data_IF_871176582398
#
_entry.id   IF_871176582398
#
_cell.length_a   1.000
_cell.length_b   1.000
_cell.length_c   1.000
_cell.angle_alpha   90.00
_cell.angle_beta   90.00
_cell.angle_gamma   90.00
#
_symmetry.space_group_name_H-M   'P 1'
#
loop_
_entity.id
_entity.type
_entity.pdbx_description
1 polymer ?
#
# COMPACT_ATOMS: atom_id res chain seq x y z
N UNK A 1 8.75 15.70 28.92
CA UNK A 1 7.87 16.35 28.33
C UNK A 1 6.29 15.71 28.13
N UNK A 2 5.65 16.42 28.77
CA UNK A 2 4.08 15.34 28.08
C UNK A 2 3.96 15.44 26.78
N UNK A 3 3.56 14.82 26.17
CA UNK A 3 3.21 14.73 25.29
C UNK A 3 1.30 15.43 24.51
N UNK A 4 1.95 16.96 24.32
CA UNK A 4 0.86 17.83 24.17
C UNK A 4 0.48 17.33 22.88
N UNK A 5 -0.59 16.92 22.29
CA UNK A 5 -0.95 16.54 21.21
C UNK A 5 -0.85 18.32 20.62
N UNK A 6 -0.19 17.87 19.19
CA UNK A 6 0.25 18.65 18.31
C UNK A 6 -1.00 19.55 17.88
N UNK A 7 -1.66 20.91 17.86
CA UNK A 7 -2.59 21.30 17.04
C UNK A 7 -2.06 22.24 16.08
N UNK A 8 -1.74 21.72 14.93
CA UNK A 8 -1.41 22.89 13.82
C UNK A 8 -2.35 23.55 13.18
N UNK A 9 -2.37 24.27 12.91
CA UNK A 9 -3.35 25.30 12.21
C UNK A 9 -4.14 24.59 10.87
N UNK A 10 -5.68 24.80 10.48
CA UNK A 10 -5.96 23.57 9.41
C UNK A 10 -5.50 24.40 8.13
N UNK A 11 -5.20 25.70 8.56
CA UNK A 11 -4.82 26.04 6.61
C UNK A 11 -3.70 25.25 6.15
N UNK A 12 -3.04 24.70 7.53
CA UNK A 12 -1.50 24.15 7.38
C UNK A 12 -1.71 22.38 6.85
N UNK A 13 -2.96 21.96 6.24
CA UNK A 13 -3.27 21.01 5.64
C UNK A 13 -3.54 21.42 3.93
N UNK A 14 -3.72 22.83 3.77
CA UNK A 14 -3.97 23.33 2.57
C UNK A 14 -3.05 22.32 1.49
N UNK A 15 -1.42 22.58 1.99
CA UNK A 15 -0.53 22.11 0.86
C UNK A 15 -0.37 20.52 0.86
N UNK A 16 -0.94 19.86 1.76
CA UNK A 16 -1.23 18.36 1.61
C UNK A 16 -2.48 18.42 0.50
N UNK A 17 -3.64 19.00 0.50
CA UNK A 17 -4.79 18.83 -0.39
C UNK A 17 -4.03 19.39 -1.95
N UNK A 18 -3.79 20.16 -2.00
CA UNK A 18 -2.80 20.98 -3.15
C UNK A 18 -1.95 19.66 -3.60
N UNK A 19 -0.93 19.24 -3.51
CA UNK A 19 -0.32 18.17 -3.41
C UNK A 19 -1.09 17.26 -4.61
N UNK A 20 -1.96 16.88 -3.50
CA UNK A 20 -2.52 15.43 -3.84
C UNK A 20 -3.80 15.61 -4.76
N UNK A 21 -4.50 17.07 -5.07
CA UNK A 21 -4.97 17.19 -6.32
C UNK A 21 -3.99 17.66 -7.34
N UNK A 22 -2.90 18.06 -7.15
CA UNK A 22 -1.63 18.30 -8.37
C UNK A 22 -0.96 16.52 -8.70
N UNK A 23 -1.01 15.52 -8.38
CA UNK A 23 -0.49 14.41 -8.51
C UNK A 23 -1.62 13.90 -8.97
N UNK A 24 -2.98 13.95 -8.67
CA UNK A 24 -4.37 13.67 -9.51
C UNK A 24 -5.05 14.39 -10.76
N UNK A 25 -4.36 15.62 -11.25
CA UNK A 25 -5.30 16.36 -11.62
C UNK A 25 -3.77 16.98 -13.04
N UNK A 26 -3.01 17.18 -12.53
CA UNK A 26 -1.88 17.88 -13.51
C UNK A 26 -1.65 16.55 -14.66
N UNK A 27 -1.20 15.32 -14.02
CA UNK A 27 -0.87 14.54 -15.34
C UNK A 27 -2.45 14.56 -16.31
N UNK A 28 -3.14 14.82 -16.30
CA UNK A 28 -4.27 14.67 -17.05
C UNK A 28 -4.82 15.69 -17.50
N UNK A 29 -4.49 16.86 -17.18
CA UNK A 29 -4.68 18.11 -17.87
C UNK A 29 -3.36 18.86 -18.91
N UNK A 30 -2.30 18.61 -18.05
CA UNK A 30 -0.50 19.22 -17.74
C UNK A 30 0.24 18.74 -18.06
N UNK A 31 0.48 17.28 -18.66
CA UNK A 31 1.14 15.95 -18.43
C UNK A 31 2.45 16.76 -18.74
N UNK A 32 3.14 17.21 -19.75
CA UNK A 32 4.24 17.62 -20.43
C UNK A 32 4.97 19.00 -19.30
N UNK A 33 4.02 19.55 -18.62
CA UNK A 33 4.02 20.66 -17.77
C UNK A 33 4.14 19.64 -16.18
N UNK A 34 3.71 18.74 -15.74
CA UNK A 34 3.73 18.20 -14.96
C UNK A 34 5.07 17.20 -14.90
N UNK A 35 5.10 17.03 -15.79
CA UNK A 35 6.59 15.96 -16.02
C UNK A 35 7.81 16.41 -15.75
N UNK A 36 7.39 18.11 -15.80
CA UNK A 36 9.02 18.74 -15.79
C UNK A 36 9.37 19.46 -14.50
N UNK A 37 7.91 19.58 -13.85
CA UNK A 37 8.07 20.35 -13.17
C UNK A 37 7.48 19.82 -11.39
N UNK A 38 6.93 18.74 -11.48
CA UNK A 38 6.93 17.82 -10.24
C UNK A 38 7.14 18.18 -9.08
N UNK A 39 9.31 17.99 -9.47
CA UNK A 39 9.51 18.07 -7.85
C UNK A 39 9.90 19.42 -7.42
N UNK A 40 9.55 20.52 -8.19
CA UNK A 40 9.89 21.76 -7.96
C UNK A 40 8.75 22.02 -6.86
N UNK A 41 7.02 21.57 -7.49
CA UNK A 41 5.25 21.75 -6.74
C UNK A 41 6.37 21.23 -5.50
N UNK A 42 6.72 19.60 -5.78
CA UNK A 42 6.11 18.53 -5.23
C UNK A 42 7.06 18.84 -3.40
N UNK A 43 8.23 19.35 -3.79
CA UNK A 43 9.76 20.02 -2.54
C UNK A 43 9.18 21.14 -1.98
N UNK A 44 8.42 21.86 -2.92
CA UNK A 44 8.23 23.37 -2.24
C UNK A 44 7.20 23.68 -1.48
N UNK A 45 6.08 22.90 -1.53
CA UNK A 45 4.73 22.70 -0.46
C UNK A 45 5.36 21.72 0.64
N UNK A 46 6.50 20.56 0.61
CA UNK A 46 6.81 20.05 1.52
C UNK A 46 7.64 20.94 2.44
N UNK A 47 8.35 21.79 1.70
CA UNK A 47 9.36 22.92 2.58
C UNK A 47 8.62 23.53 3.04
N UNK A 48 7.47 24.54 3.03
CA UNK A 48 7.07 25.34 3.91
C UNK A 48 6.01 24.78 4.34
N UNK A 49 5.71 23.43 4.66
CA UNK A 49 5.43 22.76 5.79
C UNK A 49 6.68 22.18 7.13
N UNK A 50 7.54 21.93 6.45
CA UNK A 50 9.15 21.53 6.90
C UNK A 50 9.18 22.49 8.57
N UNK A 51 9.30 23.94 7.39
CA UNK A 51 9.51 25.63 8.30
C UNK A 51 8.51 25.35 8.93
N UNK A 52 7.49 25.62 8.69
CA UNK A 52 6.07 25.50 9.99
C UNK A 52 6.52 24.57 10.71
N UNK A 53 6.88 23.62 11.03
CA UNK A 53 7.04 22.87 11.80
C UNK A 53 8.08 23.16 12.56
N UNK A 54 8.99 23.30 12.16
CA UNK A 54 10.65 23.74 12.91
C UNK A 54 10.22 25.14 13.66
N UNK A 55 9.84 26.43 13.06
CA UNK A 55 9.88 27.41 13.51
C UNK A 55 8.57 27.75 14.51
N UNK A 56 7.28 27.60 13.86
CA UNK A 56 6.26 28.06 14.36
C UNK A 56 6.18 26.96 15.64
N UNK A 57 5.79 25.52 15.52
CA UNK A 57 5.47 24.31 16.05
C UNK A 57 6.76 24.07 17.58
N UNK A 58 8.15 24.48 16.66
CA UNK A 58 9.01 23.53 17.71
C UNK A 58 9.30 22.13 17.77
N UNK A 59 8.37 21.28 16.86
CA UNK A 59 8.73 20.17 16.95
C UNK A 59 9.34 19.10 15.63
N UNK A 60 11.02 19.59 15.86
CA UNK A 60 11.81 18.85 15.62
C UNK A 60 11.78 17.62 15.40
N UNK A 61 11.32 17.06 17.11
CA UNK A 61 11.37 15.00 17.00
C UNK A 61 9.90 14.49 15.94
N UNK A 62 9.18 15.72 15.94
CA UNK A 62 7.99 15.19 14.85
C UNK A 62 8.41 14.81 13.73
N UNK A 63 9.18 15.81 12.95
CA UNK A 63 9.65 16.42 11.70
C UNK A 63 10.81 15.38 11.42
N UNK A 64 11.44 14.85 12.47
CA UNK A 64 12.62 13.65 12.01
C UNK A 64 12.23 12.18 12.35
N UNK A 65 11.06 11.88 13.13
CA UNK A 65 9.90 10.68 13.04
C UNK A 65 9.35 10.59 11.86
N UNK A 66 9.04 11.47 11.15
CA UNK A 66 7.68 11.42 9.53
C UNK A 66 9.37 11.41 8.99
N UNK A 67 10.77 11.97 9.19
CA UNK A 67 11.54 11.48 7.96
C UNK A 67 12.40 10.12 7.98
N UNK A 68 12.11 9.56 9.27
CA UNK A 68 12.53 8.22 9.36
C UNK A 68 11.77 6.88 8.63
N UNK A 69 10.47 6.99 8.91
CA UNK A 69 9.39 6.58 8.12
C UNK A 69 9.02 6.94 6.77
N UNK A 70 9.83 8.15 6.48
CA UNK A 70 9.70 7.67 5.17
C UNK A 70 10.97 7.42 4.48
N UNK A 71 12.00 7.36 5.10
CA UNK A 71 13.36 6.47 4.47
C UNK A 71 12.81 5.04 4.86
N UNK A 72 12.45 4.70 5.80
CA UNK A 72 12.21 3.30 5.71
C UNK A 72 10.97 2.84 4.67
N UNK A 73 9.96 3.10 4.24
CA UNK A 73 9.38 3.56 3.54
C UNK A 73 10.01 3.53 1.93
N UNK A 74 10.20 4.29 1.62
CA UNK A 74 11.28 4.37 0.07
C UNK A 74 12.53 3.31 0.16
N UNK A 75 13.11 2.63 0.91
CA UNK A 75 13.78 2.11 1.09
C UNK A 75 13.70 0.26 0.97
N UNK A 76 12.16 -0.03 1.62
CA UNK A 76 11.31 -0.72 1.32
C UNK A 76 11.04 -1.06 -0.55
N UNK A 77 10.14 -0.21 -1.17
CA UNK A 77 9.51 0.13 -2.05
C UNK A 77 10.70 -0.03 -3.26
N UNK A 78 12.26 0.90 -2.92
CA UNK A 78 13.08 1.08 -4.18
C UNK A 78 13.75 -0.04 -3.35
N UNK A 79 13.89 -1.08 -2.75
CA UNK A 79 14.97 -2.53 -3.01
C UNK A 79 13.74 -3.68 -3.78
N UNK A 80 12.22 -3.46 -3.29
CA UNK A 80 11.48 -4.03 -4.16
C UNK A 80 11.51 -3.84 -5.94
N UNK A 81 11.59 -2.71 -6.06
CA UNK A 81 11.42 -2.15 -7.23
C UNK A 81 12.58 -2.52 -8.04
N UNK A 82 13.25 -2.43 -7.50
CA UNK A 82 15.09 -2.94 -8.09
C UNK A 82 15.48 -4.42 -8.22
N UNK A 83 15.07 -5.36 -7.09
CA UNK A 83 15.35 -6.54 -7.44
C UNK A 83 14.45 -7.05 -8.29
N UNK A 84 13.00 -6.73 -8.27
CA UNK A 84 11.51 -7.13 -9.27
C UNK A 84 12.41 -6.93 -10.95
N UNK A 85 12.95 -5.76 -10.85
CA UNK A 85 13.70 -5.35 -12.37
C UNK A 85 14.42 -6.48 -12.85
N UNK A 86 15.42 -6.85 -11.61
CA UNK A 86 16.24 -8.02 -12.44
C UNK A 86 16.20 -9.23 -12.22
N UNK A 87 14.48 -9.41 -12.15
CA UNK A 87 14.17 -10.74 -12.71
C UNK A 87 13.67 -10.44 -13.97
N UNK A 88 13.73 -11.78 -15.00
CA UNK A 88 12.90 -11.51 -16.03
C UNK A 88 11.86 -13.16 -16.09
N UNK A 89 11.24 -12.76 -16.92
CA UNK A 89 10.25 -14.13 -16.71
C UNK A 89 9.77 -14.31 -18.35
N UNK A 90 9.47 -14.94 -19.12
CA UNK A 90 8.90 -15.66 -20.50
C UNK A 90 7.95 -17.06 -20.30
N UNK A 91 7.07 -16.56 -20.88
CA UNK A 91 5.71 -17.87 -20.63
C UNK A 91 5.61 -18.47 -22.01
N UNK A 92 5.99 -19.64 -22.15
CA UNK A 92 5.26 -20.12 -23.34
C UNK A 92 3.91 -20.83 -23.25
N UNK A 93 2.93 -20.44 -24.33
CA UNK A 93 1.81 -21.61 -24.10
C UNK A 93 0.72 -20.76 -25.10
N UNK A 94 0.05 -21.11 -25.24
CA UNK A 94 -1.59 -20.39 -25.65
C UNK A 94 -2.29 -19.77 -23.77
N UNK A 95 -3.15 -18.64 -23.84
CA UNK A 95 -3.61 -17.53 -23.10
C UNK A 95 -4.93 -18.10 -23.19
N UNK A 96 -5.08 -19.34 -22.43
CA UNK A 96 -6.26 -19.64 -22.28
C UNK A 96 -7.39 -19.29 -21.14
N UNK A 97 -8.63 -19.10 -20.89
CA UNK A 97 -9.00 -18.67 -20.18
C UNK A 97 -8.77 -19.33 -18.70
N UNK A 98 -8.32 -20.45 -17.97
CA UNK A 98 -7.71 -21.29 -17.61
C UNK A 98 -6.39 -20.54 -17.46
N UNK A 99 -5.72 -20.52 -17.83
CA UNK A 99 -4.36 -20.35 -18.23
C UNK A 99 -4.61 -18.95 -17.42
N UNK A 100 -4.90 -17.77 -17.50
CA UNK A 100 -4.91 -16.47 -17.23
C UNK A 100 -5.60 -16.72 -16.19
N UNK A 101 -6.82 -17.04 -15.56
CA UNK A 101 -7.43 -17.27 -14.27
C UNK A 101 -6.02 -17.44 -13.29
N UNK A 102 -5.36 -18.71 -13.46
CA UNK A 102 -4.26 -19.36 -12.72
C UNK A 102 -3.13 -18.27 -12.62
N UNK A 103 -2.58 -17.74 -14.07
CA UNK A 103 -1.87 -16.18 -13.84
C UNK A 103 -2.12 -15.14 -13.28
N UNK A 104 -3.31 -14.90 -12.88
CA UNK A 104 -3.54 -13.85 -12.16
C UNK A 104 -3.99 -14.07 -10.67
N UNK A 105 -4.19 -15.50 -10.41
CA UNK A 105 -3.85 -15.46 -9.23
C UNK A 105 -2.92 -15.45 -8.65
N UNK A 106 -1.42 -16.59 -9.49
CA UNK A 106 -0.35 -16.60 -9.13
C UNK A 106 0.44 -15.26 -8.87
N UNK A 107 0.16 -13.98 -9.82
CA UNK A 107 0.11 -12.39 -9.80
C UNK A 107 -0.34 -11.98 -8.15
N UNK A 108 -1.90 -12.53 -7.73
CA UNK A 108 -2.09 -11.84 -6.90
C UNK A 108 -1.29 -12.45 -5.39
N UNK A 109 -1.33 -13.54 -5.46
CA UNK A 109 -0.24 -14.51 -4.10
C UNK A 109 1.10 -13.44 -4.51
N UNK A 110 1.59 -13.36 -5.47
CA UNK A 110 3.10 -12.82 -5.69
C UNK A 110 3.26 -11.34 -5.25
N UNK A 111 1.74 -10.71 -5.40
CA UNK A 111 2.04 -9.01 -5.06
C UNK A 111 1.87 -8.91 -3.18
N UNK A 112 1.87 -9.98 -2.49
CA UNK A 112 2.58 -10.35 -0.70
C UNK A 112 3.69 -10.43 -0.82
N UNK A 113 4.06 -10.92 -1.91
CA UNK A 113 5.49 -10.90 -1.70
C UNK A 113 7.33 -9.72 -2.16
N UNK A 114 6.66 -9.37 -3.28
CA UNK A 114 7.04 -8.38 -4.17
C UNK A 114 6.90 -7.12 -4.34
N UNK A 115 5.89 -6.82 -3.49
CA UNK A 115 4.66 -5.80 -3.78
C UNK A 115 3.83 -5.48 -4.95
N UNK A 116 2.61 -4.91 -4.89
CA UNK A 116 1.95 -4.73 -5.77
C UNK A 116 2.98 -3.78 -7.10
N UNK A 117 3.46 -3.11 -6.97
CA UNK A 117 4.16 -2.11 -7.93
C UNK A 117 5.70 -3.75 -8.66
N UNK A 118 6.07 -4.21 -7.70
CA UNK A 118 7.48 -5.42 -7.93
C UNK A 118 6.32 -6.64 -9.05
N UNK A 119 5.40 -7.04 -8.61
CA UNK A 119 4.79 -7.77 -9.32
C UNK A 119 4.31 -7.41 -10.58
N UNK A 120 3.24 -6.21 -10.38
CA UNK A 120 3.01 -5.63 -11.53
C UNK A 120 4.10 -5.60 -13.05
N UNK A 121 5.00 -5.11 -12.52
CA UNK A 121 6.55 -4.79 -13.18
C UNK A 121 6.52 -6.24 -13.79
N UNK A 122 6.78 -7.29 -12.96
CA UNK A 122 7.74 -8.21 -13.27
C UNK A 122 6.84 -9.16 -14.26
N UNK A 123 5.21 -9.18 -13.86
CA UNK A 123 3.95 -9.80 -14.75
C UNK A 123 3.48 -9.29 -16.14
N UNK A 124 3.34 -7.73 -16.09
CA UNK A 124 2.72 -7.42 -17.16
C UNK A 124 3.36 -7.25 -18.45
N UNK A 125 4.87 -7.61 -18.86
CA UNK A 125 4.82 -8.02 -20.13
C UNK A 125 4.51 -9.49 -20.39
N UNK A 126 5.19 -10.66 -19.52
CA UNK A 126 4.76 -11.69 -20.17
C UNK A 126 2.94 -12.20 -20.07
N UNK A 127 2.17 -10.95 -19.31
CA UNK A 127 1.07 -11.30 -19.84
C UNK A 127 0.18 -10.39 -20.89
N UNK A 128 1.13 -9.31 -20.93
CA UNK A 128 0.56 -8.99 -22.20
C UNK A 128 1.28 -9.79 -23.86
N UNK A 129 2.39 -10.16 -23.69
CA UNK A 129 2.72 -11.09 -24.51
C UNK A 129 2.27 -12.65 -24.79
N UNK A 130 1.68 -12.87 -23.43
CA UNK A 130 0.47 -14.80 -23.40
C UNK A 130 -0.87 -14.03 -24.05
N UNK A 131 -1.45 -12.80 -24.25
CA UNK A 131 -2.64 -12.42 -24.88
C UNK A 131 -2.79 -11.62 -25.88
N UNK A 132 -1.49 -11.60 -26.51
CA UNK A 132 -1.06 -10.62 -27.65
C UNK A 132 -2.00 -10.56 -29.06
N UNK A 133 -2.75 -11.76 -29.25
CA UNK A 133 -3.12 -11.92 -30.47
C UNK A 133 -5.26 -11.69 -29.94
N UNK A 134 -5.39 -11.60 -28.87
CA UNK A 134 -6.47 -11.39 -28.42
C UNK A 134 -6.66 -10.15 -27.34
N UNK A 135 -5.34 -9.30 -27.10
CA UNK A 135 -5.67 -8.64 -26.03
C UNK A 135 -6.50 -7.58 -26.17
N UNK A 136 -7.28 -7.37 -25.01
CA UNK A 136 -8.47 -6.16 -25.10
C UNK A 136 -7.97 -5.45 -23.58
N UNK A 137 -9.08 -4.41 -23.21
CA UNK A 137 -9.10 -3.68 -22.14
C UNK A 137 -9.23 -4.13 -21.28
N UNK A 138 -10.14 -5.55 -20.94
CA UNK A 138 -10.30 -6.02 -19.89
C UNK A 138 -9.02 -7.34 -19.19
N UNK A 139 -8.15 -7.48 -20.22
CA UNK A 139 -7.03 -8.23 -19.72
C UNK A 139 -6.55 -7.42 -18.64
N UNK A 140 -6.04 -5.89 -19.55
CA UNK A 140 -5.50 -4.65 -18.55
C UNK A 140 -6.03 -4.54 -17.50
N UNK A 141 -7.40 -4.29 -17.39
CA UNK A 141 -7.71 -3.79 -16.06
C UNK A 141 -7.99 -4.59 -15.04
N UNK A 142 -8.63 -6.07 -15.44
CA UNK A 142 -8.63 -7.21 -14.38
C UNK A 142 -7.07 -7.36 -14.14
N UNK A 143 -5.85 -7.23 -14.93
CA UNK A 143 -4.78 -7.65 -14.19
C UNK A 143 -4.28 -6.38 -12.91
N UNK A 144 -4.68 -5.17 -13.02
CA UNK A 144 -4.60 -4.03 -12.52
C UNK A 144 -6.04 -3.79 -10.94
N UNK A 145 -6.84 -4.73 -11.25
CA UNK A 145 -7.49 -4.83 -10.35
C UNK A 145 -7.23 -5.83 -9.20
N UNK A 146 -6.74 -7.07 -10.22
CA UNK A 146 -6.28 -8.72 -9.27
C UNK A 146 -4.56 -8.10 -8.46
N UNK A 147 -3.55 -8.20 -9.78
CA UNK A 147 -2.53 -7.87 -9.26
C UNK A 147 -1.48 -6.95 -8.89
N UNK A 148 -2.04 -5.51 -9.03
CA UNK A 148 -1.58 -4.26 -8.82
C UNK A 148 -2.42 -3.57 -7.50
N UNK A 149 -3.63 -4.20 -7.59
CA UNK A 149 -4.24 -3.67 -5.76
C UNK A 149 -4.97 -4.50 -4.85
N UNK A 150 -6.10 -5.38 -5.01
CA UNK A 150 -6.76 -6.49 -4.31
C UNK A 150 -5.88 -7.55 -3.94
N UNK A 151 -4.97 -8.34 -4.98
CA UNK A 151 -4.42 -9.12 -4.69
C UNK A 151 -3.00 -9.12 -3.83
N UNK A 152 -2.42 -7.32 -3.49
CA UNK A 152 -1.35 -6.82 -2.36
C UNK A 152 -1.56 -7.05 -0.63
N UNK A 153 -3.20 -7.09 -0.51
CA UNK A 153 -3.69 -6.74 0.88
C UNK A 153 -3.48 -7.91 1.61
N UNK A 154 -2.80 -9.02 1.54
CA UNK A 154 -2.16 -9.49 2.89
C UNK A 154 -1.25 -9.44 3.70
N UNK A 155 -0.26 -8.44 2.84
CA UNK A 155 0.90 -7.93 3.78
C UNK A 155 1.52 -6.66 3.73
N UNK A 156 2.40 -6.16 4.96
CA UNK A 156 2.32 -5.11 4.79
C UNK A 156 3.69 -4.49 3.63
N UNK A 157 4.22 -6.04 3.22
CA UNK A 157 4.87 -5.54 1.68
C UNK A 157 3.92 -5.35 0.65
N UNK A 158 3.00 -6.37 0.78
CA UNK A 158 1.93 -6.79 -0.45
C UNK A 158 1.47 -5.17 -0.74
N UNK A 159 1.46 -4.13 0.05
CA UNK A 159 0.94 -2.52 -0.59
C UNK A 159 1.39 -1.54 0.29
N UNK A 160 1.38 -0.20 -0.04
CA UNK A 160 2.22 0.58 0.60
C UNK A 160 1.63 1.09 1.87
N UNK A 161 0.37 1.06 1.80
CA UNK A 161 -0.72 1.62 3.00
C UNK A 161 -0.81 0.29 4.38
N UNK A 162 -0.38 -0.65 3.68
CA UNK A 162 0.08 -1.68 4.91
C UNK A 162 1.37 -1.32 5.74
N UNK A 163 2.24 -1.11 4.94
CA UNK A 163 3.22 -0.85 5.18
C UNK A 163 3.85 0.39 6.49
N UNK A 164 3.09 1.23 6.01
CA UNK A 164 2.59 2.55 6.85
C UNK A 164 2.06 2.13 7.89
N UNK A 165 0.63 1.19 7.83
CA UNK A 165 0.28 0.71 9.21
C UNK A 165 1.23 -0.41 10.14
N UNK A 166 2.20 -0.77 8.86
CA UNK A 166 3.20 -1.87 9.94
C UNK A 166 3.85 -0.65 11.00
N UNK A 167 4.71 0.24 10.62
CA UNK A 167 5.40 1.53 10.95
C UNK A 167 4.48 2.05 12.34
N UNK A 168 3.60 2.25 11.87
CA UNK A 168 1.93 2.61 13.29
C UNK A 168 1.99 1.42 14.27
N UNK A 169 2.43 0.49 14.31
CA UNK A 169 2.48 -0.51 15.13
C UNK A 169 0.96 -1.77 14.96
N UNK A 170 1.24 -1.60 13.60
CA UNK A 170 0.31 -3.14 13.17
C UNK A 170 1.26 -4.30 13.15
N UNK A 171 0.56 -4.72 13.93
CA UNK A 171 1.54 -6.36 13.41
C UNK A 171 1.65 -6.95 12.30
N UNK A 172 2.84 -7.39 11.73
CA UNK A 172 2.98 -7.78 10.39
C UNK A 172 1.74 -8.59 9.90
N UNK A 173 1.77 -9.85 10.99
CA UNK A 173 1.05 -10.78 10.54
C UNK A 173 -0.46 -10.70 10.61
N UNK A 174 -1.18 -9.34 11.17
CA UNK A 174 -2.43 -9.22 11.11
C UNK A 174 -3.30 -8.56 10.13
N UNK A 175 -2.82 -8.40 9.31
CA UNK A 175 -3.29 -8.38 8.14
C UNK A 175 -3.72 -9.70 7.41
N UNK A 176 -2.94 -10.40 7.06
CA UNK A 176 -3.09 -11.64 6.88
C UNK A 176 -4.13 -12.52 7.33
N UNK A 177 -4.05 -12.65 8.70
CA UNK A 177 -4.80 -13.21 10.06
C UNK A 177 -6.71 -12.60 10.17
N UNK A 178 -6.88 -11.14 10.03
CA UNK A 178 -7.96 -10.95 9.98
C UNK A 178 -8.39 -10.45 8.46
N UNK A 179 -7.73 -9.98 7.52
CA UNK A 179 -7.88 -9.26 6.43
C UNK A 179 -8.29 -11.05 5.08
N UNK A 180 -8.11 -11.68 5.53
CA UNK A 180 -7.76 -12.98 4.45
C UNK A 180 -9.35 -13.30 4.19
N UNK A 181 -10.14 -13.51 4.09
CA UNK A 181 -11.36 -13.29 3.98
C UNK A 181 -11.88 -12.63 3.20
N UNK A 182 -11.79 -11.11 3.22
CA UNK A 182 -12.17 -10.19 2.05
C UNK A 182 -11.13 -10.57 1.38
N UNK A 183 -10.06 -10.33 1.50
CA UNK A 183 -9.44 -11.21 0.05
C UNK A 183 -9.52 -12.40 -0.86
N UNK A 184 -9.79 -13.51 0.06
CA UNK A 184 -10.34 -14.02 -0.90
C UNK A 184 -11.84 -14.21 -1.44
N UNK A 185 -12.41 -13.21 -0.78
CA UNK A 185 -13.50 -13.10 -1.47
C UNK A 185 -13.03 -11.96 -2.35
N UNK A 186 -12.71 -10.90 -2.64
CA UNK A 186 -12.49 -10.13 -3.65
C UNK A 186 -11.44 -10.75 -4.61
N UNK A 187 -10.99 -11.51 -4.62
CA UNK A 187 -9.85 -11.88 -5.97
C UNK A 187 -10.71 -13.36 -6.49
N UNK A 188 -11.78 -13.94 -5.71
CA UNK A 188 -12.53 -14.93 -6.17
C UNK A 188 -13.71 -14.43 -7.06
N UNK A 189 -14.37 -13.49 -6.51
CA UNK A 189 -14.98 -12.46 -7.25
C UNK A 189 -14.45 -12.02 -8.90
N UNK A 190 -13.87 -11.46 -8.41
CA UNK A 190 -13.04 -11.17 -9.61
C UNK A 190 -12.56 -11.80 -10.76
N UNK A 191 -11.82 -12.98 -10.41
CA UNK A 191 -11.06 -13.97 -10.71
C UNK A 191 -12.27 -14.67 -11.81
N UNK A 192 -13.42 -14.99 -11.26
CA UNK A 192 -14.74 -15.60 -12.00
C UNK A 192 -15.25 -14.81 -12.81
N UNK A 193 -15.54 -13.53 -12.31
CA UNK A 193 -16.17 -12.12 -13.21
C UNK A 193 -14.80 -12.35 -14.53
N UNK A 194 -13.22 -12.45 -14.35
CA UNK A 194 -13.27 -12.31 -15.49
C UNK A 194 -12.89 -13.62 -16.48
N UNK A 195 -12.91 -14.88 -15.37
CA UNK A 195 -13.17 -16.18 -16.32
C UNK A 195 -14.25 -16.17 -17.33
N UNK A 196 -14.93 -15.30 -16.75
CA UNK A 196 -16.40 -15.30 -17.49
C UNK A 196 -16.20 -14.53 -18.65
N UNK A 197 -15.63 -13.31 -18.67
CA UNK A 197 -15.45 -12.05 -19.64
C UNK A 197 -14.63 -12.84 -20.59
N UNK A 198 -13.45 -13.43 -20.35
CA UNK A 198 -12.41 -14.15 -21.54
C UNK A 198 -13.13 -15.06 -21.39
N UNK A 199 -13.65 -15.97 -20.96
CA UNK A 199 -14.23 -16.95 -21.93
C UNK A 199 -15.39 -16.81 -23.10
N UNK A 200 -15.86 -15.58 -23.03
CA UNK A 200 -16.57 -15.12 -24.42
C UNK A 200 -15.36 -14.36 -24.98
N UNK A 201 -15.17 -13.68 -24.96
CA UNK A 201 -13.74 -13.20 -25.40
C UNK A 201 -12.77 -14.31 -26.51
N UNK A 202 -12.80 -15.55 -25.67
CA UNK A 202 -11.55 -16.36 -26.24
C UNK A 202 -12.61 -16.54 -27.62
N UNK A 203 -13.67 -17.32 -27.21
CA UNK A 203 -14.78 -17.95 -28.02
C UNK A 203 -14.68 -17.29 -29.46
N UNK A 204 -14.48 -15.75 -29.61
CA UNK A 204 -14.55 -15.02 -30.76
C UNK A 204 -13.13 -14.55 -31.78
N UNK A 205 -12.05 -15.66 -31.12
CA UNK A 205 -11.07 -15.37 -31.46
C UNK A 205 -10.69 -16.53 -32.38
N UNK A 206 -10.01 -16.66 -34.03
CA UNK A 206 -9.72 -17.32 -34.77
C UNK A 206 -8.61 -18.64 -34.62
N UNK A 207 -9.03 -19.64 -34.55
CA UNK A 207 -7.89 -20.67 -34.10
C UNK A 207 -6.97 -20.79 -34.68
N UNK A 208 -7.15 -20.64 -36.15
CA UNK A 208 -5.97 -20.17 -36.90
C UNK A 208 -4.76 -19.42 -36.51
N UNK A 209 -5.24 -18.05 -35.95
CA UNK A 209 -4.22 -16.93 -35.21
C UNK A 209 -3.51 -17.44 -34.16
N UNK A 210 -4.43 -17.74 -33.13
CA UNK A 210 -3.95 -18.88 -32.15
C UNK A 210 -3.20 -19.81 -32.52
N UNK A 211 -2.81 -20.74 -33.40
CA UNK A 211 -1.93 -21.38 -33.27
C UNK A 211 -0.59 -21.24 -33.92
N UNK A 212 -0.91 -19.87 -34.82
CA UNK A 212 0.41 -19.31 -35.73
C UNK A 212 1.09 -18.48 -34.44
N UNK A 213 0.84 -17.94 -33.69
CA UNK A 213 1.30 -16.85 -33.18
C UNK A 213 1.54 -17.44 -31.82
N UNK A 214 1.31 -18.47 -31.09
CA UNK A 214 2.22 -19.43 -29.98
C UNK A 214 3.24 -20.53 -30.68
N UNK A 215 3.18 -20.71 -31.61
CA UNK A 215 4.32 -22.10 -31.92
C UNK A 215 5.60 -21.91 -31.57
N UNK A 216 6.70 -20.19 -31.36
CA UNK A 216 7.65 -19.96 -31.46
C UNK A 216 8.49 -19.43 -29.34
N UNK A 217 6.98 -19.66 -28.85
CA UNK A 217 7.69 -19.19 -27.65
C UNK A 217 7.95 -20.32 -26.65
N UNK A 218 9.10 -20.02 -25.68
CA UNK A 218 9.85 -20.40 -24.63
C UNK A 218 9.82 -20.49 -23.24
N UNK A 219 9.19 -21.48 -22.09
CA UNK A 219 9.75 -20.52 -21.06
C UNK A 219 11.33 -20.43 -20.34
N UNK A 220 11.30 -19.06 -20.13
CA UNK A 220 12.34 -18.33 -19.84
C UNK A 220 12.42 -18.01 -18.48
N UNK A 221 13.34 -18.20 -17.35
CA UNK A 221 13.41 -17.39 -15.81
C UNK A 221 15.22 -17.22 -16.20
N UNK A 222 14.95 -15.60 -16.25
CA UNK A 222 16.02 -14.89 -15.92
C UNK A 222 16.36 -14.23 -14.96
N UNK A 223 17.76 -14.51 -14.25
CA UNK A 223 17.89 -13.29 -12.83
C UNK A 223 17.24 -13.95 -11.99
N UNK A 224 16.95 -15.25 -11.90
CA UNK A 224 16.61 -15.95 -9.94
C UNK A 224 17.67 -15.67 -9.28
N UNK A 225 18.74 -15.40 -9.01
CA UNK A 225 19.61 -15.47 -7.96
C UNK A 225 19.05 -13.71 -7.38
N UNK A 226 18.14 -13.08 -8.00
CA UNK A 226 17.61 -12.28 -7.02
C UNK A 226 16.62 -12.33 -6.05
N UNK A 227 16.18 -14.00 -6.11
CA UNK A 227 15.11 -14.42 -5.02
C UNK A 227 15.82 -14.07 -3.98
N UNK A 228 17.21 -14.37 -3.55
CA UNK A 228 18.26 -14.32 -2.94
C UNK A 228 18.00 -13.14 -2.03
N UNK A 229 18.52 -12.02 -3.08
CA UNK A 229 17.88 -10.83 -2.49
C UNK A 229 16.72 -10.15 -1.93
N UNK A 230 15.53 -10.60 -2.55
CA UNK A 230 14.63 -10.73 -1.99
C UNK A 230 13.93 -11.08 -0.86
N UNK A 231 14.66 -12.43 -0.24
CA UNK A 231 14.57 -13.14 0.97
C UNK A 231 15.40 -12.39 2.24
N UNK A 232 16.59 -11.70 1.53
CA UNK A 232 17.02 -10.98 2.58
C UNK A 232 16.43 -9.59 2.84
N UNK A 233 15.55 -8.87 1.81
CA UNK A 233 15.00 -7.61 2.26
C UNK A 233 13.72 -7.95 3.07
N UNK A 234 12.71 -9.15 2.64
CA UNK A 234 11.83 -9.66 3.49
C UNK A 234 12.19 -10.02 5.27
N UNK A 235 13.17 -10.39 5.01
CA UNK A 235 13.80 -10.66 6.15
C UNK A 235 14.17 -9.87 7.17
N UNK A 236 14.64 -8.66 6.14
CA UNK A 236 14.78 -7.10 6.84
C UNK A 236 13.85 -6.44 7.36
N UNK A 237 12.71 -6.50 7.02
CA UNK A 237 11.61 -6.00 7.63
C UNK A 237 11.03 -6.52 9.21
N UNK A 238 11.80 -7.30 9.31
CA UNK A 238 11.54 -7.87 10.91
C UNK A 238 12.43 -7.36 11.81
N UNK A 239 13.68 -6.55 11.61
CA UNK A 239 14.69 -5.97 12.15
C UNK A 239 14.47 -5.02 12.54
N UNK A 240 13.49 -4.67 14.07
CA UNK A 240 13.97 -3.32 14.19
C UNK A 240 14.60 -2.64 15.68
N UNK A 241 15.75 -3.31 15.62
CA UNK A 241 16.86 -2.81 16.08
C UNK A 241 18.31 -3.10 15.69
N UNK A 242 19.36 -2.53 15.62
CA UNK A 242 19.31 -1.03 15.70
C UNK A 242 18.77 -0.11 15.24
N UNK A 243 18.60 1.03 15.07
CA UNK A 243 17.86 2.15 14.45
C UNK A 243 18.76 1.82 12.77
N UNK A 244 17.85 1.87 11.90
CA UNK A 244 18.73 2.05 10.30
C UNK A 244 19.05 0.49 10.46
N UNK A 245 19.60 0.15 10.65
CA UNK A 245 19.99 -1.50 10.31
C UNK A 245 19.73 -2.35 9.40
N UNK A 246 17.73 -2.21 9.49
CA UNK A 246 16.83 -2.97 8.33
C UNK A 246 16.73 -2.07 7.00
N UNK A 247 16.85 -0.86 7.16
CA UNK A 247 17.01 0.08 5.79
C UNK A 247 18.39 -0.09 5.37
N UNK A 248 19.60 -0.24 6.00
CA UNK A 248 20.91 -0.32 5.41
C UNK A 248 21.13 -2.02 4.54
N UNK A 249 20.25 -2.66 4.87
CA UNK A 249 19.93 -4.15 5.00
C UNK A 249 19.45 -4.15 3.22
N UNK A 250 17.94 -3.77 3.20
CA UNK A 250 17.61 -2.85 2.50
C UNK A 250 18.34 -2.80 1.12
N UNK A 251 18.85 -1.58 1.23
CA UNK A 251 19.47 -0.79 0.50
C UNK A 251 21.04 -1.99 -0.24
N UNK A 252 21.80 -2.54 0.60
CA UNK A 252 22.38 -2.83 0.29
C UNK A 252 22.14 -4.61 -0.68
N UNK A 253 21.32 -5.01 -0.22
CA UNK A 253 20.86 -5.65 -0.92
C UNK A 253 19.89 -5.73 -2.42
N UNK A 254 19.41 -4.49 -2.18
CA UNK A 254 18.80 -3.57 -3.72
C UNK A 254 20.62 -3.51 -4.53
N UNK A 255 21.40 -3.09 -4.12
CA UNK A 255 22.97 -2.44 -4.48
C UNK A 255 23.04 -4.03 -4.71
N UNK A 256 23.14 -4.87 -3.97
CA UNK A 256 24.03 -6.10 -5.15
C UNK A 256 23.08 -7.18 -5.88
N UNK A 257 21.60 -6.96 -5.74
CA UNK A 257 20.92 -7.42 -6.75
C UNK A 257 21.26 -6.19 -8.04
N UNK A 258 21.14 -5.16 -8.01
CA UNK A 258 21.50 -4.23 -9.40
C UNK A 258 23.03 -4.75 -9.92
N UNK A 259 24.12 -5.27 -9.23
CA UNK A 259 25.29 -5.55 -9.70
C UNK A 259 25.52 -6.84 -10.21
N UNK A 260 24.89 -7.69 -9.46
CA UNK A 260 25.02 -8.92 -10.10
C UNK A 260 23.97 -9.16 -10.59
N UNK A 261 23.04 -8.75 -11.31
CA UNK A 261 22.24 -8.91 -12.00
C UNK A 261 22.86 -8.61 -13.68
N UNK A 262 22.51 -9.35 -14.77
CA UNK A 262 22.91 -9.42 -16.12
C UNK A 262 22.50 -8.40 -16.41
N UNK A 263 23.40 -7.11 -17.51
CA UNK A 263 22.93 -6.66 -18.42
C UNK A 263 21.27 -6.59 -18.95
N UNK A 264 21.91 -7.59 -19.65
CA UNK A 264 20.59 -7.73 -20.58
C UNK A 264 19.31 -8.69 -19.78
N UNK A 265 19.35 -9.08 -18.91
CA UNK A 265 17.95 -8.84 -17.67
C UNK A 265 17.47 -7.63 -18.19
N UNK A 266 17.99 -6.57 -17.57
CA UNK A 266 17.61 -4.99 -17.26
C UNK A 266 17.19 -4.70 -18.72
N UNK A 267 18.34 -4.72 -19.80
CA UNK A 267 17.67 -4.34 -21.50
C UNK A 267 16.39 -5.18 -21.52
N UNK A 268 16.22 -6.33 -20.94
CA UNK A 268 15.01 -7.24 -21.40
C UNK A 268 13.91 -6.75 -20.41
N UNK A 269 13.83 -6.32 -19.31
CA UNK A 269 13.10 -5.85 -18.33
C UNK A 269 12.61 -4.01 -19.08
N UNK A 270 13.49 -3.17 -19.42
CA UNK A 270 13.50 -2.20 -19.90
C UNK A 270 13.88 -1.12 -18.59
N UNK A 271 14.68 -1.80 -17.81
CA UNK A 271 14.47 -1.06 -16.64
C UNK A 271 15.27 -0.35 -16.87
N UNK A 272 14.86 0.61 -15.25
CA UNK A 272 15.56 2.10 -15.68
C UNK A 272 15.31 2.72 -14.43
N UNK A 273 15.35 3.88 -13.36
CA UNK A 273 15.31 4.29 -12.41
C UNK A 273 14.51 5.60 -12.45
N UNK A 274 13.67 5.87 -13.38
CA UNK A 274 12.83 6.88 -13.47
C UNK A 274 11.45 6.83 -12.71
N UNK A 275 10.75 5.72 -12.82
CA UNK A 275 9.37 5.92 -11.81
C UNK A 275 10.12 5.24 -10.58
N UNK A 276 10.95 4.75 -9.70
CA UNK A 276 11.13 4.98 -8.48
C UNK A 276 12.01 6.37 -8.29
N UNK A 277 12.69 7.25 -8.92
CA UNK A 277 13.06 8.57 -8.37
C UNK A 277 11.58 9.20 -8.30
N UNK A 278 10.42 9.11 -9.20
CA UNK A 278 9.29 9.76 -9.09
C UNK A 278 8.88 9.55 -7.85
N UNK A 279 8.43 8.42 -7.16
CA UNK A 279 7.76 7.62 -6.36
C UNK A 279 8.68 7.99 -5.24
N UNK A 280 10.32 8.43 -5.23
CA UNK A 280 11.14 9.26 -4.03
C UNK A 280 10.50 10.58 -4.28
N UNK A 281 10.72 10.85 -4.83
CA UNK A 281 10.03 12.63 -4.79
C UNK A 281 8.82 13.15 -4.49
N UNK A 282 8.13 12.47 -4.80
CA UNK A 282 6.34 12.65 -4.72
C UNK A 282 6.35 12.46 -2.94
N UNK A 283 6.61 11.22 -2.84
CA UNK A 283 6.48 10.43 -1.56
C UNK A 283 7.48 11.44 -0.13
N UNK A 284 8.38 12.07 -0.37
CA UNK A 284 9.21 12.96 0.42
C UNK A 284 8.13 14.10 0.57
N UNK A 285 7.09 14.79 -0.62
CA UNK A 285 6.76 15.82 -0.10
C UNK A 285 5.23 15.20 0.49
N UNK A 286 4.97 14.08 0.75
CA UNK A 286 3.55 13.63 0.86
C UNK A 286 3.59 13.86 2.30
N UNK A 287 5.04 12.77 2.69
CA UNK A 287 5.24 12.45 4.43
C UNK A 287 5.42 14.00 4.55
N UNK A 288 6.42 15.24 4.17
CA UNK A 288 5.99 16.66 4.46
C UNK A 288 4.65 16.86 4.98
N UNK A 289 4.16 17.01 3.62
CA UNK A 289 2.80 17.83 3.74
C UNK A 289 1.87 17.08 5.02
N UNK A 290 1.49 15.55 4.66
CA UNK A 290 0.68 15.38 5.65
C UNK A 290 0.93 15.54 6.80
N UNK A 291 1.81 15.36 7.58
CA UNK A 291 1.96 16.39 8.82
C UNK A 291 0.57 17.04 9.94
N UNK A 292 0.64 18.35 9.21
CA UNK A 292 -0.81 19.10 10.17
C UNK A 292 -2.16 18.20 9.52
N UNK A 293 -2.20 17.60 8.44
CA UNK A 293 -3.36 17.23 8.13
C UNK A 293 -3.67 15.88 9.13
N UNK A 294 -2.57 14.63 9.41
CA UNK A 294 -2.82 14.27 10.32
C UNK A 294 -3.00 14.29 11.66
N UNK A 295 -1.94 15.22 12.48
CA UNK A 295 -2.15 15.75 13.34
C UNK A 295 -3.54 16.34 13.77
N UNK A 296 -4.05 17.01 13.01
CA UNK A 296 -5.45 17.93 12.76
C UNK A 296 -6.62 17.09 12.94
N UNK A 297 -6.50 15.49 12.58
CA UNK A 297 -7.34 14.57 12.12
C UNK A 297 -7.61 14.05 13.75
N UNK A 298 -6.24 13.75 14.08
CA UNK A 298 -6.30 13.25 15.32
C UNK A 298 -6.54 13.99 16.52
N UNK A 299 -6.07 15.29 16.65
CA UNK A 299 -7.20 16.23 17.55
C UNK A 299 -8.49 16.52 17.29
N UNK A 300 -9.17 16.09 16.39
CA UNK A 300 -10.42 16.39 15.58
C UNK A 300 -10.87 15.63 15.66
N UNK A 301 -11.34 14.23 15.58
CA UNK A 301 -11.67 13.31 14.71
C UNK A 301 -12.80 13.03 15.61
N UNK A 302 -12.88 12.88 16.80
CA UNK A 302 -13.74 12.66 18.22
C UNK A 302 -15.36 13.84 17.86
N UNK A 303 -15.10 14.95 16.90
CA UNK A 303 -16.21 15.65 16.92
C UNK A 303 -16.92 15.58 15.37
N UNK A 304 -16.38 14.96 14.60
CA UNK A 304 -16.74 14.75 13.36
C UNK A 304 -18.17 13.44 13.17
N UNK A 305 -18.14 13.00 14.75
CA UNK A 305 -19.47 12.09 14.67
C UNK A 305 -18.80 11.03 14.91
N UNK A 306 -20.08 9.75 15.35
CA UNK A 306 -19.66 7.98 15.31
C UNK A 306 -19.18 7.54 14.54
N UNK A 307 -17.80 7.13 14.14
CA UNK A 307 -17.04 6.71 13.21
C UNK A 307 -17.67 4.89 13.36
N UNK A 308 -18.11 4.25 12.06
CA UNK A 308 -18.73 3.13 11.92
C UNK A 308 -17.77 2.02 11.00
N UNK A 309 -17.57 1.29 10.94
CA UNK A 309 -16.95 -0.12 9.74
C UNK A 309 -16.95 0.76 8.52
N UNK A 310 -18.42 0.89 8.52
CA UNK A 310 -18.83 0.69 7.21
C UNK A 310 -18.50 2.61 6.11
N UNK A 311 -18.19 3.19 7.34
CA UNK A 311 -17.69 4.92 7.14
C UNK A 311 -16.14 4.67 6.62
N UNK A 312 -15.88 3.81 7.49
CA UNK A 312 -14.14 3.84 7.02
C UNK A 312 -14.05 3.77 6.06
N UNK A 313 -14.93 2.22 5.52
CA UNK A 313 -14.75 1.44 4.30
C UNK A 313 -14.60 2.18 2.98
N UNK A 314 -16.22 2.64 3.04
CA UNK A 314 -16.43 3.95 1.82
C UNK A 314 -15.52 5.13 1.66
N UNK A 315 -15.37 5.76 2.76
CA UNK A 315 -14.64 6.63 3.19
C UNK A 315 -13.34 6.79 2.91
N UNK A 316 -12.55 6.03 3.36
CA UNK A 316 -11.13 5.29 2.59
C UNK A 316 -11.44 5.24 1.40
N UNK A 317 -12.56 4.42 1.15
CA UNK A 317 -12.23 3.71 -0.47
C UNK A 317 -12.36 4.93 -1.05
N UNK A 318 -13.45 5.88 -1.16
CA UNK A 318 -13.90 6.41 -1.75
C UNK A 318 -12.33 7.82 -2.19
N UNK A 319 -11.96 7.65 -1.34
CA UNK A 319 -10.58 9.17 -1.50
C UNK A 319 -9.62 8.22 -2.14
N UNK A 320 -9.22 6.63 -1.66
CA UNK A 320 -8.29 6.07 -2.66
C UNK A 320 -8.15 5.80 -4.34
N UNK A 321 -9.54 6.32 -4.17
CA UNK A 321 -9.86 5.91 -5.54
C UNK A 321 -9.52 7.52 -6.67
N UNK A 322 -9.22 7.84 -6.14
CA UNK A 322 -8.44 9.27 -6.80
C UNK A 322 -7.81 9.85 -6.72
N UNK A 323 -7.36 9.38 -5.27
CA UNK A 323 -5.94 9.82 -4.63
C UNK A 323 -5.14 8.63 -4.08
N UNK A 324 -3.66 8.51 -4.56
CA UNK A 324 -2.67 7.59 -3.57
C UNK A 324 -3.38 6.37 -2.53
N UNK A 325 -3.58 5.40 -2.45
CA UNK A 325 -4.40 4.55 -1.21
C UNK A 325 -2.90 5.25 -0.05
N UNK A 326 -1.51 5.45 -0.04
CA UNK A 326 -1.14 5.22 1.17
C UNK A 326 -1.05 6.61 1.80
N UNK A 327 -1.01 7.76 1.93
CA UNK A 327 -1.60 9.33 2.16
C UNK A 327 -3.41 8.73 2.42
N UNK A 328 -4.35 8.08 1.89
CA UNK A 328 -5.54 7.92 2.28
C UNK A 328 -5.40 7.28 3.60
N UNK A 329 -4.55 5.94 3.47
CA UNK A 329 -4.85 5.07 4.75
C UNK A 329 -4.41 5.59 6.11
N UNK A 330 -3.08 6.65 5.99
CA UNK A 330 -2.64 7.26 7.43
C UNK A 330 -3.43 8.41 7.79
N UNK A 331 -4.35 9.10 6.84
CA UNK A 331 -5.51 10.09 7.14
C UNK A 331 -6.49 9.23 7.99
N UNK A 332 -6.91 7.95 6.92
CA UNK A 332 -8.12 7.78 8.25
C UNK A 332 -7.48 6.57 9.46
N UNK A 333 -6.64 6.11 9.48
CA UNK A 333 -5.68 5.39 10.54
C UNK A 333 -5.55 6.84 11.93
N UNK A 334 -5.20 7.84 11.23
CA UNK A 334 -5.24 9.47 12.11
C UNK A 334 -6.53 9.34 13.03
N UNK A 335 -7.68 9.57 11.44
CA UNK A 335 -8.90 9.85 12.61
C UNK A 335 -9.40 8.86 13.36
N UNK A 336 -9.13 7.59 13.35
CA UNK A 336 -9.42 6.36 13.98
C UNK A 336 -8.77 6.18 15.04
N UNK A 337 -7.83 6.69 15.44
CA UNK A 337 -6.86 7.46 16.75
C UNK A 337 -7.29 8.43 17.49
N UNK A 338 -7.67 9.17 16.46
CA UNK A 338 -8.38 10.85 16.88
C UNK A 338 -9.59 10.63 17.79
N UNK A 339 -10.83 9.28 17.02
CA UNK A 339 -11.98 9.11 17.61
C UNK A 339 -11.64 8.37 18.84
N UNK A 340 -11.09 7.15 18.44
CA UNK A 340 -11.38 6.44 19.66
C UNK A 340 -10.28 6.13 20.82
N UNK A 341 -8.96 6.71 20.46
CA UNK A 341 -8.25 6.96 21.76
C UNK A 341 -8.11 7.95 22.37
N UNK A 342 -8.05 7.74 23.83
CA UNK A 342 -8.11 8.51 24.63
C UNK A 342 -6.19 8.70 25.23
N UNK A 343 -5.47 10.32 24.76
CA UNK A 343 -4.12 9.97 24.82
C UNK A 343 -3.65 10.08 26.37
N UNK A 344 -4.40 10.63 27.21
CA UNK A 344 -4.16 10.24 28.94
C UNK A 344 -4.10 8.58 28.99
N UNK A 345 -4.57 8.05 28.46
CA UNK A 345 -4.87 6.40 28.73
C UNK A 345 -3.27 5.62 27.95
N UNK A 346 -3.46 6.22 27.06
CA UNK A 346 -2.18 5.72 26.35
C UNK A 346 -0.79 6.14 26.89
N UNK A 347 -0.67 6.89 27.47
CA UNK A 347 0.26 7.61 28.19
C UNK A 347 0.32 6.75 29.16
N UNK A 348 -0.60 6.47 29.94
CA UNK A 348 -0.97 5.20 31.47
C UNK A 348 -0.51 4.13 30.95
N UNK A 349 -0.48 3.68 29.93
CA UNK A 349 -0.36 2.20 28.90
C UNK A 349 1.46 2.26 28.95
N UNK A 350 1.53 3.42 28.54
CA UNK A 350 2.99 3.31 28.20
C UNK A 350 3.75 3.64 29.21
N UNK A 351 3.71 3.79 30.66
CA UNK A 351 4.25 4.29 31.96
C UNK A 351 3.64 2.88 32.87
N UNK A 352 3.08 2.27 32.54
CA UNK A 352 2.30 1.10 33.28
C UNK A 352 3.12 0.18 32.87
N UNK A 353 3.54 -0.44 31.32
CA UNK A 353 4.67 -1.40 30.99
C UNK A 353 5.70 -1.14 31.31
N UNK A 354 6.38 0.42 31.22
CA UNK A 354 7.26 0.43 31.45
C UNK A 354 7.94 0.25 32.62
N UNK A 355 6.99 0.12 33.83
CA UNK A 355 7.32 -0.12 35.17
C UNK A 355 7.11 -1.89 35.36
N UNK A 356 5.97 -2.40 35.21
CA UNK A 356 5.42 -3.65 35.55
C UNK A 356 5.74 -5.08 34.45
N UNK A 357 5.73 -4.12 33.10
CA UNK A 357 5.93 -5.09 32.42
C UNK A 357 4.58 -6.24 31.68
N UNK A 358 4.01 -6.81 31.60
CA UNK A 358 2.75 -7.85 31.05
C UNK A 358 2.50 -8.14 33.00
N UNK A 359 2.47 -7.59 34.18
CA UNK A 359 2.25 -8.02 35.56
C UNK A 359 0.74 -7.27 35.10
N UNK A 360 0.07 -7.83 35.34
CA UNK A 360 -1.24 -6.65 35.66
C UNK A 360 -1.77 -6.98 37.69
N UNK A 361 -0.88 -7.45 38.71
CA UNK A 361 -1.14 -7.22 39.59
C UNK A 361 -1.27 -5.75 40.39
N UNK A 362 -0.67 -5.01 39.65
CA UNK A 362 -0.29 -3.83 40.16
C UNK A 362 -1.30 -2.50 39.66
N UNK A 363 -2.60 -3.43 38.56
CA UNK A 363 -3.64 -2.58 38.41
C UNK A 363 -4.62 -1.87 39.42
N UNK A 364 -4.91 -2.85 40.59
CA UNK A 364 -5.88 -2.38 41.81
C UNK A 364 -5.88 -1.07 41.73
N UNK A 365 -6.98 -0.34 41.49
CA UNK A 365 -7.19 1.43 41.39
C UNK A 365 -6.21 1.99 40.69
N UNK A 366 -5.80 2.22 39.69
CA UNK A 366 -5.01 2.68 38.41
C UNK A 366 -6.04 3.53 37.60
N UNK A 367 -6.07 4.48 37.27
CA UNK A 367 -6.88 5.29 36.28
C UNK A 367 -6.12 4.63 34.83
N UNK A 368 -7.71 4.53 34.17
CA UNK A 368 -7.55 3.84 33.31
C UNK A 368 -7.30 2.46 33.53
N UNK A 369 -7.50 1.47 34.90
CA UNK A 369 -7.00 0.36 34.86
C UNK A 369 -7.95 -1.03 33.55
N UNK A 370 -8.99 -0.66 33.31
CA UNK A 370 -9.58 -1.75 32.15
C UNK A 370 -9.19 -1.54 30.72
N UNK A 371 -8.81 -0.08 30.78
CA UNK A 371 -7.79 -0.03 29.05
C UNK A 371 -6.41 -0.72 29.63
N UNK A 372 -5.72 -0.40 29.73
CA UNK A 372 -4.40 -0.72 30.65
C UNK A 372 -4.55 -2.63 30.48
N UNK A 373 -5.31 -2.99 31.18
CA UNK A 373 -5.66 -4.54 30.90
C UNK A 373 -5.73 -4.76 29.53
N UNK A 374 -6.84 -4.24 28.78
CA UNK A 374 -7.01 -4.56 27.38
C UNK A 374 -5.61 -4.70 26.73
N UNK A 375 -5.10 -3.08 26.85
CA UNK A 375 -4.01 -3.25 25.71
C UNK A 375 -2.86 -3.96 26.13
N UNK A 376 -2.29 -4.39 27.26
CA UNK A 376 -1.45 -5.27 27.73
C UNK A 376 -2.29 -6.50 27.18
N UNK A 377 -2.88 -6.88 27.06
CA UNK A 377 -3.62 -7.92 26.72
C UNK A 377 -3.40 -8.50 24.80
N UNK A 378 -3.76 -7.06 24.53
CA UNK A 378 -3.33 -7.08 22.72
C UNK A 378 -1.69 -6.94 22.40
N UNK A 379 -0.91 -6.05 23.26
CA UNK A 379 0.59 -6.85 23.55
C UNK A 379 0.95 -7.88 23.43
N UNK A 380 0.77 -7.93 24.47
CA UNK A 380 1.19 -10.05 24.13
C UNK A 380 0.80 -10.22 23.13
N UNK A 381 -0.10 -10.39 22.59
CA UNK A 381 -0.38 -10.89 21.14
C UNK A 381 0.54 -10.47 19.88
N UNK A 382 0.89 -8.82 19.86
CA UNK A 382 1.18 -7.71 18.90
C UNK A 382 2.58 -7.87 19.24
N UNK A 383 2.87 -7.42 19.90
CA UNK A 383 4.36 -7.05 20.42
C UNK A 383 4.90 -7.43 21.96
N UNK A 384 5.21 -8.80 21.93
CA UNK A 384 5.34 -9.84 22.65
C UNK A 384 7.07 -9.85 23.14
N UNK A 385 7.84 -9.30 22.19
CA UNK A 385 9.55 -8.79 22.33
C UNK A 385 9.62 -7.26 23.17
N UNK A 386 8.76 -6.25 23.11
CA UNK A 386 8.55 -4.46 23.21
C UNK A 386 8.17 -4.64 24.80
N UNK A 387 7.05 -5.74 25.13
CA UNK A 387 6.53 -5.66 26.03
C UNK A 387 7.51 -6.37 26.99
N UNK A 388 7.85 -7.44 26.84
CA UNK A 388 8.84 -8.16 27.67
C UNK A 388 10.57 -7.24 28.27
N UNK A 389 10.69 -6.32 27.20
CA UNK A 389 11.60 -5.37 26.93
C UNK A 389 11.49 -4.61 27.66
N UNK A 390 10.40 -4.22 27.89
CA UNK A 390 9.27 -3.10 28.81
C UNK A 390 9.59 -1.68 27.70
N UNK A 391 9.80 -1.96 26.63
CA UNK A 391 9.93 -1.31 25.27
C UNK A 391 9.17 -0.48 24.46
N UNK A 392 8.07 -0.33 24.91
CA UNK A 392 6.87 -0.16 24.37
C UNK A 392 6.92 1.67 24.05
N UNK A 393 6.68 1.96 22.62
CA UNK A 393 6.32 3.41 22.03
C UNK A 393 4.94 3.67 22.17
N UNK A 394 4.75 4.71 21.73
CA UNK A 394 3.19 5.54 22.06
C UNK A 394 2.24 4.73 20.92
N UNK A 395 2.87 4.88 19.90
CA UNK A 395 2.24 3.87 18.55
C UNK A 395 1.76 2.85 19.09
N UNK A 396 2.83 1.99 19.51
CA UNK A 396 2.68 0.52 20.21
C UNK A 396 1.43 0.81 21.06
N UNK A 397 1.63 1.86 22.08
CA UNK A 397 0.08 1.58 23.01
C UNK A 397 -1.44 1.76 22.42
N UNK A 398 -1.19 3.11 21.61
CA UNK A 398 -1.97 3.55 20.83
C UNK A 398 -2.85 2.28 19.56
N UNK A 399 -2.24 1.47 19.13
CA UNK A 399 -2.47 0.42 18.69
C UNK A 399 -3.03 -0.38 19.40
N UNK A 400 -2.55 -0.84 20.16
CA UNK A 400 -2.94 -1.64 21.21
C UNK A 400 -4.28 -1.48 21.51
N UNK A 401 -4.59 -0.58 21.97
CA UNK A 401 -6.14 -0.09 22.26
C UNK A 401 -7.18 -0.66 21.00
N UNK A 402 -7.12 0.25 19.94
CA UNK A 402 -7.07 -0.79 18.76
C UNK A 402 -7.30 -1.80 18.40
N UNK A 403 -6.52 -2.57 18.46
CA UNK A 403 -6.16 -4.38 18.77
C UNK A 403 -7.28 -4.90 19.51
N UNK A 404 -7.35 -4.29 20.93
CA UNK A 404 -7.79 -4.61 21.86
C UNK A 404 -9.60 -4.41 21.90
N UNK A 405 -9.68 -3.50 20.75
CA UNK A 405 -11.63 -3.44 21.53
C UNK A 405 -11.95 -3.82 19.91
N UNK A 406 -13.07 -4.65 19.80
CA UNK A 406 -14.10 -5.33 18.80
C UNK A 406 -14.04 -4.51 17.30
N UNK A 407 -14.88 -3.07 18.08
CA UNK A 407 -15.33 -2.46 16.95
C UNK A 407 -14.24 -1.48 16.35
N UNK A 408 -13.07 -1.31 17.23
CA UNK A 408 -11.91 -0.63 16.37
C UNK A 408 -11.50 -1.37 15.70
N UNK A 409 -10.90 -2.64 15.89
CA UNK A 409 -10.40 -3.71 14.96
C UNK A 409 -11.28 -3.72 14.10
N UNK A 410 -12.49 -3.68 14.07
CA UNK A 410 -13.50 -3.71 12.69
C UNK A 410 -13.05 -2.53 11.65
N UNK A 411 -12.94 -1.32 11.91
CA UNK A 411 -12.63 -0.24 11.95
C UNK A 411 -10.78 -0.42 11.29
N UNK A 412 -9.98 -0.68 11.30
CA UNK A 412 -8.95 -1.05 10.98
C UNK A 412 -8.97 -1.98 9.95
N UNK A 413 -9.78 -3.09 10.10
CA UNK A 413 -10.00 -3.89 8.70
C UNK A 413 -10.21 -2.90 7.64
N UNK A 414 -11.65 -2.11 7.97
CA UNK A 414 -12.09 -1.34 6.76
C UNK A 414 -11.41 -0.84 6.18
N UNK A 415 -10.84 -0.08 7.10
CA UNK A 415 -9.67 0.82 6.21
C UNK A 415 -8.57 0.15 5.46
N UNK A 416 -7.70 -0.78 5.82
CA UNK A 416 -6.87 -1.20 5.30
C UNK A 416 -7.41 -2.08 3.92
N UNK A 417 -8.33 -2.70 3.83
CA UNK A 417 -9.49 -3.03 3.02
C UNK A 417 -9.70 -2.08 2.10
N UNK A 418 -10.88 -0.90 2.55
CA UNK A 418 -11.32 0.17 1.87
C UNK A 418 -9.92 1.35 1.17
N UNK A 419 -8.74 1.28 1.82
CA UNK A 419 -7.47 2.17 1.04
C UNK A 419 -6.82 1.26 0.09
N UNK A 420 -6.72 -0.02 -0.08
CA UNK A 420 -5.64 -0.59 -0.66
C UNK A 420 -7.27 -1.85 -2.04
N UNK A 421 -8.42 -1.79 -1.68
CA UNK A 421 -9.24 -2.45 -2.80
C UNK A 421 -9.32 -0.94 -3.72
N UNK A 422 -9.76 -0.06 -3.30
CA UNK A 422 -10.54 0.87 -4.03
C UNK A 422 -9.32 1.68 -4.88
N UNK A 423 -8.30 1.69 -4.50
CA UNK A 423 -7.24 2.07 -5.36
C UNK A 423 -7.07 1.56 -7.05
N UNK A 424 -7.59 0.34 -6.90
CA UNK A 424 -8.19 -0.08 -7.80
C UNK A 424 -9.16 -0.03 -9.26
N UNK A 425 -9.55 1.58 -8.41
CA UNK A 425 -10.71 1.84 -9.04
C UNK A 425 -10.19 2.85 -10.32
N UNK A 426 -9.93 3.20 -10.26
CA UNK A 426 -8.75 4.27 -11.48
C UNK A 426 -7.46 3.87 -11.57
N UNK A 427 -6.47 4.50 -13.14
CA UNK A 427 -5.52 4.62 -12.91
C UNK A 427 -4.63 5.30 -12.54
N UNK A 428 -5.31 6.44 -11.31
CA UNK A 428 -4.45 7.35 -10.64
C UNK A 428 -4.85 6.57 -9.01
N UNK A 429 -5.60 6.02 -8.50
CA UNK A 429 -5.59 5.18 -7.40
C UNK A 429 -4.66 4.75 -6.69
N UNK A 430 -3.62 4.07 -7.27
CA UNK A 430 -2.37 3.81 -6.69
C UNK A 430 -1.13 3.63 -8.23
N UNK A 431 0.21 3.88 -7.92
CA UNK A 431 1.05 3.95 -8.90
C UNK A 431 1.32 2.42 -9.67
N UNK A 432 1.34 1.58 -9.35
CA UNK A 432 0.96 0.78 -9.98
C UNK A 432 0.35 0.12 -11.48
N UNK A 433 -0.62 0.65 -11.09
CA UNK A 433 -1.97 1.03 -12.53
C UNK A 433 -1.52 1.44 -13.62
N UNK A 434 -1.00 2.79 -12.91
CA UNK A 434 -0.56 4.05 -14.22
C UNK A 434 1.07 3.53 -14.35
N UNK A 435 1.77 2.35 -13.82
CA UNK A 435 2.92 2.28 -14.87
C UNK A 435 2.69 1.11 -15.90
N UNK A 436 1.43 -0.05 -15.33
CA UNK A 436 1.14 -1.33 -15.90
C UNK A 436 0.16 -0.61 -17.32
N UNK A 437 -0.32 0.72 -17.14
CA UNK A 437 -0.63 1.57 -18.06
C UNK A 437 0.44 1.92 -19.24
N UNK A 438 1.29 2.66 -18.74
CA UNK A 438 2.32 3.35 -19.08
C UNK A 438 2.98 1.92 -20.21
N UNK A 439 3.17 0.57 -19.83
CA UNK A 439 4.06 -0.43 -20.44
C UNK A 439 2.88 -0.58 -21.84
N UNK A 440 1.94 -0.77 -21.27
CA UNK A 440 0.83 -1.36 -22.40
C UNK A 440 0.37 -0.63 -23.14
N UNK A 441 0.65 0.62 -23.47
CA UNK A 441 0.45 2.07 -24.68
C UNK A 441 1.83 1.47 -24.82
N UNK A 442 3.52 1.27 -23.84
CA UNK A 442 4.25 1.40 -24.88
C UNK A 442 4.68 0.23 -26.45
N UNK A 443 3.77 -1.05 -25.72
CA UNK A 443 3.84 -2.27 -26.84
C UNK A 443 2.67 -1.98 -27.36
N UNK A 444 1.95 -0.73 -27.58
CA UNK A 444 1.10 -0.36 -28.59
C UNK A 444 -0.45 -1.42 -28.32
N UNK A 445 -0.43 -1.85 -27.08
CA UNK A 445 -1.85 -2.82 -26.81
C UNK A 445 -2.96 -1.47 -26.49
N UNK A 446 -4.29 -2.30 -26.47
CA UNK A 446 -5.23 -1.35 -26.42
C UNK A 446 -5.53 -1.44 -25.07
N UNK A 447 -5.22 0.68 -24.64
CA UNK A 447 -5.66 0.59 -23.33
C UNK A 447 -7.25 1.68 -23.50
N UNK A 448 -7.84 0.87 -22.25
CA UNK A 448 -9.20 2.57 -22.22
C UNK A 448 -8.69 3.54 -21.51
N UNK A 449 -9.48 4.86 -22.11
CA UNK A 449 -9.12 5.89 -21.76
C UNK A 449 -9.81 6.22 -20.67
N UNK A 450 -9.43 7.09 -19.54
CA UNK A 450 -9.49 7.61 -18.08
C UNK A 450 -11.07 7.08 -18.05
N UNK A 451 -11.72 7.79 -18.80
CA UNK A 451 -13.27 7.37 -18.56
C UNK A 451 -14.25 6.36 -18.96
N UNK A 452 -13.37 5.91 -19.75
CA UNK A 452 -13.50 4.39 -19.82
C UNK A 452 -13.33 3.58 -18.95
N UNK A 453 -12.26 3.66 -18.62
CA UNK A 453 -11.91 2.80 -16.75
C UNK A 453 -12.82 2.67 -15.80
N UNK A 454 -13.22 4.32 -15.97
CA UNK A 454 -14.54 4.02 -14.75
C UNK A 454 -15.50 3.70 -15.02
N UNK A 455 -16.13 3.93 -16.15
CA UNK A 455 -17.74 3.53 -16.94
C UNK A 455 -17.86 1.54 -17.34
N UNK A 456 -16.56 1.76 -17.80
CA UNK A 456 -17.06 -0.07 -18.51
C UNK A 456 -16.15 -1.10 -17.79
N UNK A 457 -15.48 -0.50 -16.90
CA UNK A 457 -14.59 -1.74 -16.02
C UNK A 457 -15.22 -1.19 -14.42
N UNK A 458 -14.70 0.02 -14.04
CA UNK A 458 -14.99 -0.08 -12.56
C UNK A 458 -16.43 -0.09 -11.64
N UNK A 459 -17.35 0.56 -12.52
CA UNK A 459 -18.88 0.34 -12.39
C UNK A 459 -19.34 -0.71 -12.10
N UNK A 460 -18.98 -1.77 -13.46
CA UNK A 460 -20.23 -2.89 -13.61
C UNK A 460 -19.15 -4.21 -12.81
N UNK A 461 -17.99 -4.13 -12.69
CA UNK A 461 -17.14 -5.31 -11.78
C UNK A 461 -16.24 -4.67 -10.67
N UNK A 462 -15.47 -3.80 -10.49
CA UNK A 462 -15.11 -3.03 -8.99
C UNK A 462 -16.67 -3.15 -7.96
N UNK A 463 -17.54 -2.37 -8.14
CA UNK A 463 -17.89 -1.91 -7.35
C UNK A 463 -19.26 -2.81 -6.98
N UNK A 464 -19.68 -3.81 -7.88
CA UNK A 464 -20.36 -4.99 -6.99
C UNK A 464 -19.94 -5.42 -6.03
N UNK A 465 -18.32 -6.05 -6.42
CA UNK A 465 -17.26 -6.81 -5.50
C UNK A 465 -17.42 -5.72 -4.55
N UNK A 466 -17.32 -4.38 -4.40
CA UNK A 466 -16.86 -4.01 -3.07
C UNK A 466 -17.97 -3.86 -2.24
N UNK A 467 -19.30 -3.64 -2.61
CA UNK A 467 -20.75 -3.62 -2.45
C UNK A 467 -20.80 -5.26 -1.78
N UNK A 468 -20.38 -6.23 -2.32
CA UNK A 468 -20.61 -7.23 -1.52
C UNK A 468 -19.56 -7.66 -0.54
N UNK A 469 -18.74 -6.97 -0.79
CA UNK A 469 -17.00 -6.99 0.64
C UNK A 469 -17.76 -5.99 1.72
N UNK A 470 -18.33 -5.32 1.70
CA UNK A 470 -19.43 -4.29 2.07
C UNK A 470 -20.36 -4.84 3.31
N UNK A 471 -20.84 -5.48 2.58
CA UNK A 471 -22.22 -6.00 2.83
C UNK A 471 -21.94 -7.19 3.83
N UNK A 472 -20.70 -8.00 3.26
CA UNK A 472 -20.77 -9.03 4.04
C UNK A 472 -19.64 -9.11 5.62
N UNK A 473 -18.94 -7.84 5.59
CA UNK A 473 -18.09 -7.54 6.23
C UNK A 473 -18.19 -5.99 7.20
N UNK A 474 -18.81 -5.19 6.38
CA UNK A 474 -18.37 -3.53 7.29
C UNK A 474 -19.77 -3.27 7.45
N UNK A 475 -20.84 -4.12 6.81
CA UNK A 475 -22.57 -3.37 7.43
C UNK A 475 -22.72 -3.12 8.81
#
# INVERSE_FOLDING_TARGET
MEPSVLQPSLYMAAPFGILLGAIALAPLFFADWWGRHYPKVALGLGIVVIIYYLSVLKAGPHVWHTATEYISFICLVGSLFVISGGIHINVKGEATPRVNVLFLLIGALTSNVLGTTGASMLLIRPWLRMNKYRFTGHHLLFFIFIVSNVGGSLTPVGDPPLFLGYLKGVPFWWVARNCWPMWLTGVGILLAMFFVVDTLNFRKAPARVRELETAHEEWRFLGLTNLFYLAVVLGAVFINRPPFLRELIMAAAACGSYFTTQKHVHDANDFNFNPIKEVAILFAAIFATMMPALDWLQANAAQLGQPSPGLFFWGSGALSSVLDNAPTYLSFLSAEFGAFINPDAAAAIVAYVKTHGADLSALAGSPHAEQICQAVGALKSAHPIELSAKAITSDHAEMAMILGHPLYLKCLEAISIGSVFFGANTYIGNGPNFMVKAIADQQKAHTPTFLGYVFKYTLPYMLPMLLIIWFLFFR
#
